data_IF_877224451741
#
_entry.id   IF_877224451741
#
_cell.length_a   1.000
_cell.length_b   1.000
_cell.length_c   1.000
_cell.angle_alpha   90.00
_cell.angle_beta   90.00
_cell.angle_gamma   90.00
#
_symmetry.space_group_name_H-M   'P 1'
#
loop_
_entity.id
_entity.type
_entity.pdbx_description
1 polymer ?
#
# COMPACT_ATOMS: atom_id res chain seq x y z
N UNK A 1 29.10 -12.41 -12.24
CA UNK A 1 27.57 -13.26 -12.02
C UNK A 1 26.51 -12.36 -11.74
N UNK A 2 25.45 -11.85 -12.76
CA UNK A 2 24.48 -11.55 -12.27
C UNK A 2 23.63 -12.75 -11.42
N UNK A 3 23.23 -12.07 -10.12
CA UNK A 3 22.32 -12.82 -8.92
C UNK A 3 20.88 -12.35 -9.55
N UNK A 4 20.17 -13.60 -10.41
CA UNK A 4 18.83 -13.49 -11.06
C UNK A 4 18.08 -12.66 -9.59
N UNK A 5 17.71 -11.84 -10.16
CA UNK A 5 16.73 -10.95 -8.80
C UNK A 5 15.38 -11.30 -8.65
N UNK A 6 15.12 -12.20 -7.89
CA UNK A 6 13.90 -12.94 -7.62
C UNK A 6 12.84 -12.59 -6.52
N UNK A 7 12.94 -11.12 -6.40
CA UNK A 7 12.13 -10.11 -5.82
C UNK A 7 11.14 -9.67 -6.01
N UNK A 8 9.72 -9.88 -5.81
CA UNK A 8 8.53 -9.92 -5.80
C UNK A 8 7.80 -8.34 -5.12
N UNK A 9 8.75 -7.89 -5.08
CA UNK A 9 8.29 -6.54 -3.77
C UNK A 9 8.74 -5.43 -3.92
N UNK A 10 8.21 -4.01 -4.38
CA UNK A 10 9.28 -2.80 -4.59
C UNK A 10 9.81 -2.65 -3.21
N UNK A 11 10.95 -2.09 -3.38
CA UNK A 11 11.71 -1.61 -2.36
C UNK A 11 12.29 -0.04 -2.57
N UNK A 12 11.86 0.66 -1.48
CA UNK A 12 12.24 2.06 -2.14
C UNK A 12 13.59 2.58 -1.36
N UNK A 13 14.34 2.71 -2.21
CA UNK A 13 15.66 3.26 -1.54
C UNK A 13 15.71 4.59 -0.92
N UNK A 14 16.03 4.44 0.27
CA UNK A 14 15.61 5.47 1.43
C UNK A 14 16.97 5.74 2.28
N UNK A 15 18.19 5.12 2.57
CA UNK A 15 19.59 5.46 2.89
C UNK A 15 19.57 6.83 3.90
N UNK A 16 18.20 6.04 4.91
CA UNK A 16 17.78 7.46 5.78
C UNK A 16 18.20 6.75 6.98
N UNK A 17 18.84 7.80 8.04
CA UNK A 17 19.25 7.12 9.38
C UNK A 17 17.63 7.42 10.22
N UNK A 18 17.82 6.66 11.02
CA UNK A 18 17.04 6.20 11.90
C UNK A 18 17.34 5.04 13.24
N UNK A 19 16.01 4.94 14.10
CA UNK A 19 16.60 4.03 15.32
C UNK A 19 15.58 2.77 15.69
N UNK A 20 16.05 2.05 16.03
CA UNK A 20 15.38 0.53 15.78
C UNK A 20 15.77 0.01 17.71
N UNK A 21 14.33 0.03 17.58
CA UNK A 21 14.68 -0.55 19.34
C UNK A 21 14.10 -2.23 19.16
N UNK A 22 14.89 -3.14 20.15
CA UNK A 22 14.44 -4.47 20.34
C UNK A 22 13.66 -4.34 21.47
N UNK A 23 12.46 -5.87 21.39
CA UNK A 23 12.25 -6.00 22.74
C UNK A 23 12.73 -5.97 23.82
N UNK A 24 14.19 -6.64 24.25
CA UNK A 24 14.45 -6.57 25.41
C UNK A 24 15.41 -5.73 25.59
N UNK A 25 15.56 -4.84 24.73
CA UNK A 25 16.81 -3.22 25.04
C UNK A 25 15.77 -2.17 25.46
N UNK A 26 16.61 -1.65 26.85
CA UNK A 26 15.75 -0.48 27.00
C UNK A 26 16.24 0.99 26.22
N UNK A 27 17.16 0.84 25.51
CA UNK A 27 17.34 1.81 24.42
C UNK A 27 17.13 1.65 23.36
N UNK A 28 17.27 2.87 22.13
CA UNK A 28 17.01 2.78 20.95
C UNK A 28 18.11 2.66 20.50
N UNK A 29 18.72 2.13 19.78
CA UNK A 29 19.74 1.93 18.62
C UNK A 29 19.69 2.59 17.59
N UNK A 30 20.99 3.68 17.51
CA UNK A 30 21.11 4.14 15.97
C UNK A 30 21.40 3.21 15.00
N UNK A 31 20.81 3.73 13.59
CA UNK A 31 20.73 2.44 12.94
C UNK A 31 20.95 3.06 11.22
N UNK A 32 21.08 2.76 10.13
CA UNK A 32 20.39 2.61 8.93
C UNK A 32 19.88 2.66 8.07
N UNK A 33 18.78 2.61 7.47
CA UNK A 33 17.73 2.26 6.90
C UNK A 33 18.28 2.48 5.60
N UNK A 34 18.46 1.60 4.74
CA UNK A 34 19.11 1.74 3.19
C UNK A 34 17.75 1.26 1.91
N UNK A 35 16.91 0.48 3.12
CA UNK A 35 15.55 0.30 1.47
C UNK A 35 14.15 -0.38 3.09
N UNK A 36 13.26 -0.04 2.41
CA UNK A 36 12.33 -0.47 2.88
C UNK A 36 10.98 -1.41 1.78
N UNK A 37 10.33 -2.28 2.18
CA UNK A 37 9.21 -2.38 1.48
C UNK A 37 7.89 -2.90 2.40
N UNK A 38 6.67 -3.70 2.51
CA UNK A 38 6.04 -3.80 3.09
C UNK A 38 6.18 -5.30 3.74
N UNK A 39 7.57 -5.82 2.79
CA UNK A 39 7.56 -7.37 3.58
C UNK A 39 9.16 -7.50 4.06
N UNK A 40 9.83 -6.06 4.36
CA UNK A 40 11.91 -6.26 4.89
C UNK A 40 12.14 -5.29 4.69
N UNK A 41 13.25 -4.97 5.43
CA UNK A 41 13.84 -3.66 5.05
C UNK A 41 15.26 -4.71 5.08
N UNK A 42 16.20 -3.56 4.42
CA UNK A 42 17.66 -3.01 4.58
C UNK A 42 18.43 -2.77 5.72
N UNK A 43 19.00 -3.25 6.76
CA UNK A 43 19.41 -1.99 7.85
C UNK A 43 20.66 -2.29 8.04
N UNK A 44 21.85 -1.25 8.77
CA UNK A 44 22.99 -1.43 8.92
C UNK A 44 22.70 -0.77 10.58
N UNK A 45 23.53 -1.47 11.21
CA UNK A 45 23.35 -1.55 12.59
C UNK A 45 24.79 -2.07 13.41
N UNK A 46 25.25 -1.17 13.92
CA UNK A 46 26.49 -1.99 15.14
C UNK A 46 26.38 -2.66 16.44
N UNK A 47 25.19 -3.16 16.43
CA UNK A 47 24.68 -4.26 17.28
C UNK A 47 24.65 -5.31 16.71
N UNK A 48 24.78 -6.57 16.60
CA UNK A 48 24.90 -7.65 16.66
C UNK A 48 23.17 -7.95 16.54
N UNK A 49 22.58 -8.66 15.62
CA UNK A 49 20.84 -9.43 15.91
C UNK A 49 21.78 -10.74 16.11
N UNK A 50 20.14 -11.36 16.73
CA UNK A 50 20.63 -12.55 16.99
C UNK A 50 20.29 -13.29 15.27
N UNK A 51 20.61 -14.34 15.57
CA UNK A 51 20.48 -15.04 13.91
C UNK A 51 19.26 -16.17 14.36
N UNK A 52 18.69 -16.69 13.70
CA UNK A 52 17.99 -18.40 13.49
C UNK A 52 16.71 -17.73 14.16
N UNK A 53 15.90 -16.65 14.72
CA UNK A 53 15.23 -16.53 15.50
C UNK A 53 14.53 -15.12 14.89
N UNK A 54 12.75 -15.05 15.09
CA UNK A 54 12.26 -13.76 15.06
C UNK A 54 12.52 -12.88 16.16
N UNK A 55 12.51 -11.57 15.89
CA UNK A 55 13.00 -10.44 16.45
C UNK A 55 11.75 -9.84 16.74
N UNK A 56 11.37 -9.34 17.80
CA UNK A 56 10.17 -8.03 18.02
C UNK A 56 11.26 -6.71 17.96
N UNK A 57 10.57 -5.89 16.76
CA UNK A 57 11.34 -4.49 16.75
C UNK A 57 10.75 -3.21 16.60
N UNK A 58 11.10 -2.53 17.02
CA UNK A 58 10.58 -1.17 16.86
C UNK A 58 11.04 -0.21 16.18
N UNK A 59 11.12 0.34 14.84
CA UNK A 59 11.49 0.55 14.07
C UNK A 59 10.78 2.37 13.75
N UNK A 60 11.72 3.41 14.12
CA UNK A 60 11.38 4.65 14.48
C UNK A 60 12.14 5.68 13.25
N UNK A 61 11.14 5.64 12.55
CA UNK A 61 11.85 6.32 11.23
C UNK A 61 11.70 8.27 11.46
N UNK A 62 10.67 8.59 12.16
CA UNK A 62 10.92 10.00 12.46
C UNK A 62 10.06 10.24 13.90
N UNK A 63 10.09 11.18 14.75
CA UNK A 63 8.89 11.47 16.18
C UNK A 63 7.49 10.82 15.25
N UNK A 64 7.37 11.28 14.50
CA UNK A 64 5.67 10.96 14.24
C UNK A 64 5.44 9.62 13.54
N UNK A 65 6.18 8.68 12.88
CA UNK A 65 6.64 7.39 11.94
C UNK A 65 7.60 6.54 13.01
N UNK A 66 6.76 5.26 13.74
CA UNK A 66 7.08 3.83 14.24
C UNK A 66 6.05 3.01 14.17
N UNK A 67 7.03 2.37 14.07
CA UNK A 67 5.79 0.79 13.89
C UNK A 67 6.95 0.26 14.62
N UNK A 68 5.93 -1.50 15.19
CA UNK A 68 6.10 -2.39 15.97
C UNK A 68 6.09 -2.99 15.28
N UNK A 69 6.80 -4.53 14.73
CA UNK A 69 6.81 -5.98 13.95
C UNK A 69 7.74 -7.19 14.30
N UNK A 70 7.03 -8.29 14.14
CA UNK A 70 8.26 -9.17 14.00
C UNK A 70 9.03 -9.24 12.99
N UNK A 71 10.46 -10.01 12.58
CA UNK A 71 11.37 -9.32 11.67
C UNK A 71 12.06 -11.25 11.83
N UNK A 72 12.30 -11.71 10.48
CA UNK A 72 13.29 -12.88 11.01
C UNK A 72 15.07 -11.37 9.85
N UNK A 73 15.88 -12.62 10.23
CA UNK A 73 16.81 -12.07 9.82
C UNK A 73 17.21 -12.92 8.74
N UNK A 74 16.97 -12.78 7.57
CA UNK A 74 16.98 -13.00 6.59
C UNK A 74 18.45 -13.53 5.78
N UNK A 75 19.41 -12.42 6.22
CA UNK A 75 20.32 -12.53 5.61
C UNK A 75 21.38 -11.59 6.57
N UNK A 76 22.69 -11.75 7.42
CA UNK A 76 23.43 -10.97 7.38
C UNK A 76 24.84 -10.90 6.98
N UNK A 77 25.06 -9.39 6.45
CA UNK A 77 26.81 -9.42 5.65
C UNK A 77 27.84 -8.13 6.21
N UNK A 78 28.65 -8.52 7.09
CA UNK A 78 29.84 -7.34 7.40
C UNK A 78 30.11 -6.72 6.13
N UNK A 79 30.19 -5.25 5.93
CA UNK A 79 30.98 -4.50 5.10
C UNK A 79 31.37 -3.28 5.80
N UNK A 80 33.11 -2.67 5.45
CA UNK A 80 33.29 -1.77 6.02
C UNK A 80 33.61 -1.84 7.32
N UNK A 81 33.46 -3.42 8.05
CA UNK A 81 32.90 -3.15 9.76
C UNK A 81 31.93 -2.72 9.92
N UNK A 82 30.66 -2.85 9.17
CA UNK A 82 29.64 -2.34 9.43
C UNK A 82 28.33 -3.32 9.60
N UNK A 83 27.85 -4.32 10.40
CA UNK A 83 26.87 -5.22 10.49
C UNK A 83 25.73 -4.60 9.36
N UNK A 84 25.52 -5.40 8.40
CA UNK A 84 24.40 -5.20 7.50
C UNK A 84 23.20 -6.50 7.18
N UNK A 85 22.13 -6.13 7.60
CA UNK A 85 21.07 -7.03 7.51
C UNK A 85 19.99 -7.06 7.18
N UNK A 86 19.63 -8.07 6.20
CA UNK A 86 17.90 -7.96 5.60
C UNK A 86 17.14 -8.51 6.43
N UNK A 87 15.84 -7.78 6.77
CA UNK A 87 15.04 -8.17 7.33
C UNK A 87 13.88 -8.99 6.41
N UNK A 88 12.71 -9.87 7.44
CA UNK A 88 12.04 -10.22 6.30
C UNK A 88 11.08 -10.01 7.78
N UNK A 89 9.89 -8.85 7.21
CA UNK A 89 8.79 -9.13 8.28
C UNK A 89 7.40 -10.09 7.98
N UNK A 90 7.38 -10.31 9.24
CA UNK A 90 6.55 -11.65 9.16
C UNK A 90 4.90 -11.20 9.22
N UNK A 91 4.62 -10.03 10.09
CA UNK A 91 3.60 -9.41 10.15
C UNK A 91 3.63 -8.17 10.34
N UNK A 92 2.77 -7.13 9.65
CA UNK A 92 3.02 -6.05 9.15
C UNK A 92 1.57 -5.20 9.39
N UNK A 93 0.51 -5.33 10.32
CA UNK A 93 -0.57 -4.58 9.97
C UNK A 93 -0.99 -3.45 9.58
N UNK A 94 -2.09 -3.06 9.17
CA UNK A 94 -2.19 -2.34 7.87
C UNK A 94 -2.35 -0.64 8.79
N UNK A 95 -1.89 -0.33 9.69
CA UNK A 95 -1.92 0.93 10.45
C UNK A 95 -0.15 1.11 10.24
N UNK A 96 0.32 0.21 10.36
CA UNK A 96 1.92 0.66 9.89
C UNK A 96 2.25 0.39 8.48
N UNK A 97 2.04 -0.24 8.00
CA UNK A 97 2.15 -0.01 6.20
C UNK A 97 1.55 1.17 5.68
N UNK A 98 0.46 1.90 6.41
CA UNK A 98 0.26 3.13 6.74
C UNK A 98 1.33 4.45 6.78
N UNK A 99 1.75 4.15 8.00
CA UNK A 99 2.97 4.85 8.50
C UNK A 99 3.96 4.86 7.11
N UNK A 100 4.97 3.58 6.80
CA UNK A 100 5.84 3.54 5.74
C UNK A 100 5.02 4.21 5.09
N UNK A 101 4.21 4.13 4.36
CA UNK A 101 3.28 4.70 3.33
C UNK A 101 3.32 6.63 3.46
N UNK A 102 3.35 6.89 4.56
CA UNK A 102 2.88 8.45 4.57
C UNK A 102 4.24 8.67 4.75
N UNK A 103 5.05 8.04 5.64
CA UNK A 103 6.99 8.47 5.39
C UNK A 103 7.45 8.37 3.98
N UNK A 104 7.27 7.54 3.48
CA UNK A 104 7.85 7.44 1.93
C UNK A 104 7.05 8.78 1.40
N UNK A 105 5.73 8.73 1.26
CA UNK A 105 5.31 10.43 0.57
C UNK A 105 5.86 11.37 0.95
N UNK A 106 5.85 11.65 2.29
CA UNK A 106 6.60 12.96 3.11
C UNK A 106 8.15 13.62 2.72
N UNK A 107 8.57 11.90 2.84
CA UNK A 107 10.50 12.11 2.55
C UNK A 107 10.78 11.50 1.28
N UNK A 108 10.18 10.83 0.48
CA UNK A 108 10.50 10.19 -0.55
C UNK A 108 9.64 10.02 -1.73
N UNK A 109 9.27 11.15 -2.44
CA UNK A 109 8.13 10.85 -2.92
C UNK A 109 8.35 10.73 -3.85
N UNK A 110 9.67 10.82 -4.66
CA UNK A 110 10.58 10.60 -6.11
C UNK A 110 10.59 9.05 -6.25
N UNK A 111 10.59 7.79 -4.80
CA UNK A 111 10.29 7.00 -4.78
C UNK A 111 9.59 6.40 -5.25
N UNK A 112 8.30 6.68 -4.72
CA UNK A 112 7.58 6.20 -4.91
C UNK A 112 7.04 6.48 -6.11
N UNK A 113 7.05 7.76 -6.75
CA UNK A 113 6.94 7.55 -8.52
C UNK A 113 7.68 6.75 -9.31
N UNK A 114 9.00 6.65 -8.66
CA UNK A 114 9.84 5.92 -9.49
C UNK A 114 9.21 4.37 -9.50
N UNK A 115 8.98 3.60 -8.81
CA UNK A 115 8.58 2.46 -8.87
C UNK A 115 6.80 2.41 -9.28
N UNK A 116 6.12 3.67 -9.18
CA UNK A 116 4.69 3.99 -9.29
C UNK A 116 4.39 3.66 -10.51
N UNK A 117 5.33 4.19 -11.66
CA UNK A 117 4.87 4.06 -13.02
C UNK A 117 5.67 3.09 -13.84
N UNK A 118 6.60 1.95 -13.02
CA UNK A 118 7.35 0.79 -13.56
C UNK A 118 6.17 -0.26 -14.22
N UNK A 119 4.49 0.05 -13.37
CA UNK A 119 3.73 -1.14 -14.48
C UNK A 119 2.09 -0.04 -14.70
N UNK A 120 2.78 0.98 -15.25
CA UNK A 120 1.48 1.93 -16.42
C UNK A 120 2.40 2.46 -17.37
N UNK A 121 3.52 1.73 -17.86
CA UNK A 121 3.85 3.00 -18.95
C UNK A 121 2.96 1.73 -20.27
N UNK A 122 2.17 2.27 -20.46
CA UNK A 122 1.11 1.47 -20.94
C UNK A 122 0.14 3.20 -21.62
N UNK A 123 0.43 4.55 -21.59
CA UNK A 123 -0.21 5.11 -22.27
C UNK A 123 0.27 6.84 -21.69
N UNK A 124 0.67 7.63 -22.47
CA UNK A 124 1.01 8.54 -22.38
C UNK A 124 -0.20 9.85 -21.72
N UNK A 125 -0.47 10.87 -20.78
CA UNK A 125 -0.54 11.90 -21.12
C UNK A 125 -1.06 11.99 -19.14
N UNK A 126 -1.10 12.61 -18.97
CA UNK A 126 -0.30 14.67 -18.70
C UNK A 126 0.06 15.22 -17.61
N UNK A 127 0.80 16.16 -17.53
CA UNK A 127 1.24 16.93 -16.05
C UNK A 127 -0.25 17.96 -16.16
N UNK A 128 -1.18 17.77 -14.85
CA UNK A 128 -1.45 18.98 -13.95
C UNK A 128 -2.23 18.14 -13.00
N UNK A 129 -1.41 18.19 -11.62
CA UNK A 129 -1.63 17.71 -10.26
C UNK A 129 -1.51 19.41 -10.02
N UNK A 130 -2.51 19.99 -9.77
CA UNK A 130 -2.49 21.24 -8.77
C UNK A 130 -3.24 20.64 -7.21
N UNK A 131 -2.19 20.97 -6.74
CA UNK A 131 -2.24 20.70 -5.18
C UNK A 131 -3.37 21.71 -4.96
N UNK A 132 -4.47 21.65 -4.25
CA UNK A 132 -5.55 22.66 -3.20
C UNK A 132 -5.19 22.05 -2.04
N UNK A 133 -4.42 22.72 -1.13
CA UNK A 133 -4.61 22.81 0.10
C UNK A 133 -6.14 22.72 1.08
N UNK A 134 -7.04 21.92 0.54
CA UNK A 134 -7.64 21.57 1.64
C UNK A 134 -7.00 20.46 2.72
N UNK A 135 -6.42 20.54 3.30
CA UNK A 135 -5.93 19.43 3.63
C UNK A 135 -6.68 18.32 4.46
N UNK A 136 -6.51 17.59 3.33
CA UNK A 136 -5.96 15.89 2.62
C UNK A 136 -6.68 15.17 4.05
N UNK A 137 -7.61 15.06 4.92
CA UNK A 137 -8.12 13.97 5.91
C UNK A 137 -7.66 12.25 5.69
N UNK A 138 -7.85 12.00 4.22
CA UNK A 138 -7.28 10.89 4.20
C UNK A 138 -6.40 10.17 4.51
N UNK A 139 -6.30 8.98 5.34
CA UNK A 139 -5.43 8.09 5.72
C UNK A 139 -4.80 7.44 4.46
N UNK A 140 -5.53 6.97 3.39
CA UNK A 140 -5.19 6.45 2.07
C UNK A 140 -5.13 7.41 0.77
N UNK A 141 -3.82 7.47 0.54
CA UNK A 141 -4.16 7.78 -1.46
C UNK A 141 -5.14 7.15 -1.62
N UNK A 142 -5.61 8.36 -3.03
CA UNK A 142 -5.94 7.79 -3.99
C UNK A 142 -5.70 7.77 -5.42
N UNK A 143 -6.22 6.39 -6.17
CA UNK A 143 -5.53 6.28 -7.40
C UNK A 143 -7.18 6.54 -8.33
N UNK A 144 -6.92 8.03 -9.34
CA UNK A 144 -7.52 8.05 -10.63
C UNK A 144 -7.35 6.55 -11.25
N UNK A 145 -8.67 6.09 -11.61
CA UNK A 145 -8.58 4.55 -12.21
C UNK A 145 -10.08 4.16 -12.55
N UNK A 146 -9.74 3.77 -13.98
CA UNK A 146 -11.18 3.51 -14.47
C UNK A 146 -11.47 1.67 -14.80
N UNK A 147 -12.07 1.26 -13.74
CA UNK A 147 -11.70 -0.19 -14.03
C UNK A 147 -13.44 -0.63 -13.64
N UNK A 148 -14.00 -1.13 -15.09
CA UNK A 148 -15.39 -1.32 -15.55
C UNK A 148 -15.04 -3.16 -14.24
N UNK A 149 -16.26 -2.75 -13.35
CA UNK A 149 -16.32 -3.52 -11.87
C UNK A 149 -17.94 -4.00 -12.31
N UNK A 150 -18.95 -4.96 -11.55
CA UNK A 150 -19.88 -5.29 -11.16
C UNK A 150 -19.74 -5.46 -10.34
N UNK A 151 -20.83 -5.19 -9.29
CA UNK A 151 -21.69 -5.28 -8.30
C UNK A 151 -23.16 -6.33 -7.86
N UNK A 152 -22.62 -6.64 -6.53
CA UNK A 152 -23.91 -7.18 -6.05
C UNK A 152 -24.70 -6.70 -4.30
N UNK A 153 -25.81 -6.24 -4.59
CA UNK A 153 -26.31 -5.40 -3.70
C UNK A 153 -27.29 -6.44 -2.90
N UNK A 154 -26.51 -7.61 -1.99
CA UNK A 154 -27.54 -8.39 -0.85
C UNK A 154 -28.43 -8.30 -0.50
N UNK A 155 -28.87 -6.97 0.09
CA UNK A 155 -30.03 -6.91 0.22
C UNK A 155 -31.21 -6.13 -0.30
N UNK A 156 -30.80 -6.02 -1.74
CA UNK A 156 -31.82 -5.94 -3.10
C UNK A 156 -31.76 -7.31 -3.54
N UNK A 157 -30.71 -7.87 -3.55
CA UNK A 157 -30.92 -9.41 -4.18
C UNK A 157 -30.74 -8.66 -6.09
N UNK A 158 -29.85 -7.47 -6.13
CA UNK A 158 -29.95 -7.02 -7.04
C UNK A 158 -28.34 -6.95 -7.81
N UNK A 159 -28.41 -7.28 -8.80
CA UNK A 159 -26.41 -7.36 -9.16
C UNK A 159 -26.94 -5.90 -10.12
N UNK A 160 -25.75 -4.80 -10.36
CA UNK A 160 -25.34 -4.13 -11.36
C UNK A 160 -23.61 -3.77 -11.85
N UNK A 161 -23.52 -3.12 -12.71
CA UNK A 161 -22.37 -2.87 -13.36
C UNK A 161 -22.06 -1.14 -13.09
N UNK A 162 -20.50 -1.17 -12.86
CA UNK A 162 -20.52 0.20 -12.93
C UNK A 162 -18.79 -0.14 -13.81
N UNK A 163 -18.37 1.76 -13.31
CA UNK A 163 -16.81 1.75 -13.37
C UNK A 163 -16.10 2.10 -12.03
N UNK A 164 -14.68 2.18 -12.05
CA UNK A 164 -14.19 2.99 -10.84
C UNK A 164 -14.11 4.14 -11.05
N UNK A 165 -13.63 5.21 -10.26
CA UNK A 165 -13.31 6.82 -10.41
C UNK A 165 -12.04 7.12 -10.01
N UNK A 166 -11.87 6.30 -8.93
CA UNK A 166 -10.88 6.52 -7.54
C UNK A 166 -10.68 5.23 -6.87
N UNK A 167 -9.22 4.88 -6.95
CA UNK A 167 -9.66 3.80 -5.93
C UNK A 167 -8.11 3.71 -5.05
N UNK A 168 -8.50 3.60 -3.78
CA UNK A 168 -7.69 3.30 -2.32
C UNK A 168 -7.02 1.92 -1.42
N UNK A 169 -6.24 2.04 -0.98
CA UNK A 169 -6.13 0.85 0.13
C UNK A 169 -7.46 0.00 0.78
N UNK A 170 -8.65 1.25 1.25
CA UNK A 170 -9.44 0.89 1.75
C UNK A 170 -10.63 1.15 1.34
N UNK A 171 -10.77 2.05 -0.10
CA UNK A 171 -12.08 2.46 -0.32
C UNK A 171 -12.06 2.65 -1.86
N UNK A 172 -12.93 2.35 -2.52
CA UNK A 172 -13.47 2.85 -3.90
C UNK A 172 -14.43 3.47 -4.12
N UNK A 173 -14.27 4.79 -4.89
CA UNK A 173 -15.12 5.59 -5.84
C UNK A 173 -15.55 5.23 -7.18
N UNK A 174 -16.71 5.10 -7.14
CA UNK A 174 -17.58 4.20 -8.88
C UNK A 174 -18.17 5.26 -9.00
N UNK A 175 -19.11 4.86 -10.58
CA UNK A 175 -20.07 5.64 -11.45
C UNK A 175 -20.92 3.89 -11.49
N UNK A 176 -22.94 4.28 -11.46
CA UNK A 176 -23.14 3.27 -11.56
C UNK A 176 -24.24 3.85 -12.20
N UNK A 177 -25.42 2.85 -13.00
CA UNK A 177 -26.70 3.40 -13.38
C UNK A 177 -27.79 3.48 -12.34
N UNK A 178 -27.75 2.91 -11.20
CA UNK A 178 -28.65 2.27 -10.36
C UNK A 178 -28.16 2.81 -8.94
N UNK A 179 -28.55 3.44 -8.09
CA UNK A 179 -28.54 4.02 -6.88
C UNK A 179 -28.19 2.76 -5.75
N UNK A 180 -26.81 3.01 -5.12
CA UNK A 180 -26.66 1.95 -3.89
C UNK A 180 -27.02 3.10 -2.53
N UNK A 181 -27.81 2.02 -1.59
CA UNK A 181 -28.69 2.65 -0.27
C UNK A 181 -26.78 2.97 0.64
N UNK A 182 -27.07 4.30 1.34
CA UNK A 182 -25.69 4.38 2.22
C UNK A 182 -25.84 2.98 3.57
N UNK A 183 -24.59 2.91 3.61
CA UNK A 183 -24.53 2.00 4.66
C UNK A 183 -25.43 0.59 4.47
N UNK A 184 -25.22 0.36 2.77
CA UNK A 184 -25.75 -1.01 2.58
C UNK A 184 -24.61 -1.81 2.37
N UNK A 185 -24.65 -3.39 2.58
CA UNK A 185 -22.97 -3.94 2.23
C UNK A 185 -23.08 -3.99 0.57
N UNK A 186 -21.82 -4.51 0.07
CA UNK A 186 -21.65 -4.65 -1.18
C UNK A 186 -20.72 -5.25 -2.03
N UNK A 187 -21.36 -6.37 -2.63
CA UNK A 187 -20.21 -7.28 -2.70
C UNK A 187 -19.70 -6.81 -4.66
N UNK A 188 -18.17 -6.77 -4.53
CA UNK A 188 -17.64 -5.97 -6.17
C UNK A 188 -16.82 -6.91 -7.01
N UNK A 189 -16.81 -7.01 -8.04
CA UNK A 189 -15.76 -8.03 -9.05
C UNK A 189 -15.22 -6.87 -9.90
N UNK A 190 -13.93 -6.46 -9.22
CA UNK A 190 -12.84 -5.55 -10.75
C UNK A 190 -12.65 -6.00 -11.29
N UNK A 191 -12.85 -5.95 -12.40
CA UNK A 191 -11.97 -6.25 -14.08
C UNK A 191 -10.72 -5.78 -14.02
N UNK A 192 -9.69 -6.50 -13.43
CA UNK A 192 -8.53 -5.47 -13.96
C UNK A 192 -7.95 -6.77 -15.58
N UNK A 193 -7.56 -5.67 -16.36
CA UNK A 193 -7.28 -5.95 -17.28
C UNK A 193 -5.99 -7.27 -17.05
N UNK A 194 -5.69 -7.77 -18.14
CA UNK A 194 -4.52 -9.21 -18.24
C UNK A 194 -4.94 -10.15 -17.36
N UNK A 195 -5.74 -9.77 -16.15
CA UNK A 195 -6.03 -11.10 -14.76
C UNK A 195 -6.72 -12.24 -15.25
N UNK A 196 -7.25 -12.34 -16.30
CA UNK A 196 -8.53 -13.28 -16.68
C UNK A 196 -10.03 -13.24 -15.56
N UNK A 197 -9.54 -13.87 -14.09
CA UNK A 197 -10.71 -13.65 -13.00
C UNK A 197 -10.46 -12.43 -12.32
N UNK A 198 -11.85 -11.36 -12.16
CA UNK A 198 -11.92 -10.34 -11.68
C UNK A 198 -11.32 -10.84 -10.17
N UNK A 199 -11.26 -9.16 -9.78
CA UNK A 199 -10.84 -9.13 -8.42
C UNK A 199 -12.10 -9.26 -7.66
N UNK A 200 -12.36 -9.98 -6.31
CA UNK A 200 -13.61 -10.23 -5.80
C UNK A 200 -13.11 -9.02 -4.21
N UNK A 201 -14.42 -8.53 -3.97
CA UNK A 201 -13.75 -7.56 -2.66
C UNK A 201 -15.14 -7.12 -2.08
N UNK A 202 -15.57 -6.86 -0.57
CA UNK A 202 -16.34 -6.41 -0.11
C UNK A 202 -16.86 -5.18 0.29
N UNK A 203 -17.15 -4.51 0.63
CA UNK A 203 -17.31 -3.15 1.68
C UNK A 203 -18.75 -2.75 2.13
N UNK A 204 -18.87 -1.31 2.68
CA UNK A 204 -20.19 -0.75 2.48
C UNK A 204 -20.05 0.14 1.60
N UNK A 205 -21.31 0.72 1.26
CA UNK A 205 -21.30 2.29 1.01
C UNK A 205 -21.89 3.17 2.24
N UNK A 206 -20.70 3.95 1.52
CA UNK A 206 -20.67 5.25 3.13
C UNK A 206 -21.23 6.43 2.36
N UNK A 207 -21.16 6.69 1.10
CA UNK A 207 -21.77 7.62 0.25
C UNK A 207 -22.64 6.99 -0.95
N UNK A 208 -23.48 7.77 -1.26
CA UNK A 208 -24.15 7.58 -2.75
C UNK A 208 -25.00 8.99 -3.45
N UNK A 209 -24.53 10.03 -4.79
CA UNK A 209 -25.02 10.92 -4.69
C UNK A 209 -25.37 10.88 -6.09
N UNK A 210 -26.38 11.50 -6.66
CA UNK A 210 -26.72 11.26 -8.34
C UNK A 210 -25.77 12.03 -8.35
N UNK A 211 -25.16 12.11 -9.72
CA UNK A 211 -24.21 13.05 -10.45
C UNK A 211 -24.89 13.25 -11.80
N UNK A 212 -25.67 12.69 -12.72
CA UNK A 212 -25.79 12.70 -13.61
C UNK A 212 -28.09 12.23 -13.61
N UNK A 213 -28.46 12.32 -14.55
CA UNK A 213 -29.81 11.58 -14.66
C UNK A 213 -29.40 10.03 -15.15
N UNK A 214 -29.61 9.30 -13.98
CA UNK A 214 -29.94 7.79 -13.96
C UNK A 214 -28.30 7.35 -13.68
N UNK A 215 -27.17 8.24 -13.15
CA UNK A 215 -25.97 7.73 -12.50
C UNK A 215 -25.62 8.40 -11.54
N UNK A 216 -25.04 7.52 -10.79
CA UNK A 216 -24.61 7.37 -8.99
C UNK A 216 -23.62 7.48 -9.01
N UNK A 217 -22.71 8.23 -8.48
CA UNK A 217 -21.24 8.22 -7.75
C UNK A 217 -21.68 7.77 -6.10
N UNK A 218 -20.84 6.47 -6.27
CA UNK A 218 -21.24 5.81 -4.53
C UNK A 218 -19.44 5.29 -4.50
N UNK A 219 -19.60 6.00 -2.84
CA UNK A 219 -17.96 5.52 -2.10
C UNK A 219 -18.37 4.44 -1.30
N UNK A 220 -17.69 3.54 -1.65
CA UNK A 220 -17.71 2.34 -0.74
C UNK A 220 -16.06 2.23 -0.39
N UNK A 221 -16.12 2.30 1.39
CA UNK A 221 -15.41 1.30 2.53
C UNK A 221 -15.28 -0.12 2.50
N UNK A 222 -13.85 -0.72 2.18
CA UNK A 222 -13.99 -1.61 2.07
C UNK A 222 -13.73 -2.67 2.96
N UNK A 223 -13.77 -3.85 3.45
CA UNK A 223 -13.67 -4.57 4.72
C UNK A 223 -12.36 -4.75 5.02
N UNK A 224 -11.73 -5.38 3.83
CA UNK A 224 -10.25 -5.67 3.82
C UNK A 224 -9.45 -4.24 2.76
N UNK A 225 -7.93 -3.96 3.59
CA UNK A 225 -7.29 -3.65 3.03
C UNK A 225 -6.65 -3.88 1.97
N UNK A 226 -7.20 -5.04 0.81
CA UNK A 226 -6.90 -6.10 -0.03
C UNK A 226 -6.63 -5.21 -1.63
N UNK A 227 -6.82 -4.21 -1.47
CA UNK A 227 -6.35 -3.72 -3.06
C UNK A 227 -5.10 -2.97 -3.44
N UNK A 228 -4.21 -3.51 -2.21
CA UNK A 228 -2.73 -2.72 -2.29
C UNK A 228 -2.27 -4.29 -3.67
N UNK A 229 -3.17 -4.84 -3.47
CA UNK A 229 -2.37 -6.05 -4.54
C UNK A 229 -2.87 -5.77 -5.98
N UNK A 230 -3.50 -4.70 -6.28
CA UNK A 230 -4.02 -4.29 -7.12
C UNK A 230 -2.46 -3.71 -8.20
N UNK A 231 -1.54 -2.93 -7.09
CA UNK A 231 -0.20 -2.46 -7.87
C UNK A 231 0.67 -3.55 -8.89
N UNK A 232 -0.35 -5.04 -8.10
CA UNK A 232 0.69 -5.86 -9.12
C UNK A 232 0.31 -6.37 -10.79
N UNK A 233 -1.09 -6.31 -10.57
CA UNK A 233 -2.14 -6.40 -11.70
C UNK A 233 -1.85 -5.95 -12.66
N UNK A 234 -1.72 -4.48 -12.89
CA UNK A 234 -1.63 -3.27 -13.24
C UNK A 234 -0.43 -3.13 -14.50
N UNK A 235 0.71 -4.03 -13.69
CA UNK A 235 2.54 -4.17 -14.35
C UNK A 235 2.03 -4.68 -15.84
N UNK A 236 1.22 -5.17 -16.10
CA UNK A 236 0.82 -5.89 -17.51
C UNK A 236 0.40 -5.44 -18.77
N UNK A 237 -0.56 -4.51 -18.69
CA UNK A 237 -0.94 -3.30 -19.38
C UNK A 237 -0.12 -2.48 -19.97
#
# INVERSE_FOLDING_TARGET
MEQNERRHFVRWKLNWQSKVKLEDEPDCLECRLRDISYKGAQMSLEKKLPRDIFITLTIVLSGEFAFTLEAWVAWHKVAHGVDTYGLYFTRVCDSDKEKIYQFLRRYFPQEINRHWWHGLEGEKGGENMIRTENEDRRIFARFPMELPLRFLDPDMNKEGYGQTQDISAKGISMVTHDELSPSSSVELWLNIPDRGEPLYTRGEVVWSQRSEPNKYRCGINLDKADLMGMSRALRVA
#
